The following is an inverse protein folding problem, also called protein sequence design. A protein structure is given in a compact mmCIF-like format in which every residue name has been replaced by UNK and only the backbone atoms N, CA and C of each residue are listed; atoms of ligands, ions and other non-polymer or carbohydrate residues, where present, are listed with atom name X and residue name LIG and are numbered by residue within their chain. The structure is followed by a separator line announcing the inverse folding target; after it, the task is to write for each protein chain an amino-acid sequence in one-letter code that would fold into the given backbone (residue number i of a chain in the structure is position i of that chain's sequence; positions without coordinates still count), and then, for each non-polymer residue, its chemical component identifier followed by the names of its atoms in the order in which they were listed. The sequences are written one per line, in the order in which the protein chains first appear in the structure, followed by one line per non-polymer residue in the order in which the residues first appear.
data_IF_872180848380
#
_entry.id   IF_872180848380
#
_cell.length_a   1.000
_cell.length_b   1.000
_cell.length_c   1.000
_cell.angle_alpha   90.00
_cell.angle_beta   90.00
_cell.angle_gamma   90.00
#
_symmetry.space_group_name_H-M   'P 1'
#
loop_
_entity.id
_entity.type
_entity.pdbx_description
1 polymer ?
#
# COMPACT_ATOMS: atom_id res chain seq x y z
N UNK A 1 -2.20 -4.09 -7.11
CA UNK A 1 -1.48 -2.92 -6.94
C UNK A 1 -1.93 -2.03 -5.68
N UNK A 2 -2.79 -1.44 -5.56
CA UNK A 2 -3.35 -0.93 -4.89
C UNK A 2 -3.82 -1.21 -3.07
N UNK A 3 -4.12 -2.68 -3.50
CA UNK A 3 -4.45 -3.52 -1.90
C UNK A 3 -2.52 -4.11 -1.70
N UNK A 4 -1.24 -3.51 -2.38
CA UNK A 4 -0.31 -3.97 -1.87
C UNK A 4 0.36 -2.77 -1.17
N UNK A 5 0.13 -1.26 -1.63
CA UNK A 5 0.12 -0.37 -1.42
C UNK A 5 -0.30 0.41 -0.08
N UNK A 6 -1.79 -0.31 -0.09
CA UNK A 6 -2.13 0.14 1.48
C UNK A 6 -1.51 -1.35 2.24
N UNK A 7 -1.27 -2.38 2.13
CA UNK A 7 -0.64 -3.28 3.22
C UNK A 7 0.16 -2.86 3.60
N UNK A 8 1.36 -2.74 2.47
CA UNK A 8 3.08 -1.99 3.10
C UNK A 8 2.60 -1.05 3.79
N UNK A 9 1.71 -0.17 3.47
CA UNK A 9 1.60 1.38 4.62
C UNK A 9 0.73 1.39 6.44
N UNK A 10 -0.09 0.09 6.27
CA UNK A 10 -0.71 -0.63 7.49
C UNK A 10 0.56 -1.23 7.95
N UNK A 11 1.80 -2.02 7.65
CA UNK A 11 2.53 -3.02 7.94
C UNK A 11 3.29 -1.18 8.90
N UNK A 12 3.63 -0.28 8.01
CA UNK A 12 4.25 0.93 8.36
C UNK A 12 3.69 1.10 9.52
N UNK A 13 2.45 1.42 10.16
CA UNK A 13 1.65 2.52 10.57
C UNK A 13 1.80 1.41 11.87
N UNK A 14 1.58 -0.09 11.78
CA UNK A 14 1.45 -0.79 12.78
C UNK A 14 2.77 -0.60 13.60
N UNK A 15 4.13 -0.72 13.27
CA UNK A 15 4.92 -0.11 14.07
C UNK A 15 5.17 1.26 14.77
N UNK A 16 4.51 1.85 14.18
CA UNK A 16 3.89 3.34 14.76
C UNK A 16 3.11 3.82 16.02
N UNK A 17 2.05 2.95 15.83
CA UNK A 17 1.18 2.78 17.17
C UNK A 17 0.60 1.71 17.63
N UNK A 18 0.01 1.73 18.99
CA UNK A 18 -0.12 0.64 19.59
C UNK A 18 -1.61 -0.35 19.26
N UNK A 19 -2.62 0.51 18.41
CA UNK A 19 -3.54 -0.09 18.08
C UNK A 19 -3.98 -0.39 16.56
N UNK A 20 -4.24 -1.74 16.29
CA UNK A 20 -4.42 -2.04 14.66
C UNK A 20 -5.42 -1.20 14.22
N UNK A 21 -6.49 -0.55 14.62
CA UNK A 21 -7.70 0.42 14.41
C UNK A 21 -7.52 1.41 13.70
N UNK A 22 -6.12 1.75 14.98
CA UNK A 22 -5.25 3.26 14.33
C UNK A 22 -4.61 3.34 12.94
N UNK A 23 -3.83 2.30 13.15
CA UNK A 23 -2.79 1.56 12.28
C UNK A 23 -3.80 1.39 10.79
N UNK A 24 -4.94 1.21 10.87
CA UNK A 24 -5.73 0.77 9.83
C UNK A 24 -6.30 2.02 9.27
N UNK A 25 -6.77 3.03 10.35
CA UNK A 25 -7.22 4.24 9.57
C UNK A 25 -5.80 5.36 9.49
N UNK A 26 -4.95 5.30 9.73
CA UNK A 26 -3.98 6.01 9.02
C UNK A 26 -3.59 5.61 8.01
N UNK A 27 -3.42 4.46 7.56
CA UNK A 27 -2.60 3.20 6.57
C UNK A 27 -4.49 4.30 5.29
N UNK A 28 -5.32 4.05 5.56
CA UNK A 28 -6.63 4.69 4.90
C UNK A 28 -6.47 6.06 4.24
N UNK A 29 -6.45 6.93 5.37
CA UNK A 29 -5.85 8.30 5.12
C UNK A 29 -5.36 8.58 4.13
N UNK A 30 -3.84 7.85 3.88
CA UNK A 30 -2.29 8.32 3.44
C UNK A 30 -2.63 7.84 2.54
N UNK A 31 -3.41 6.39 2.10
CA UNK A 31 -3.26 5.74 0.59
C UNK A 31 -4.40 6.34 0.15
N UNK A 32 -6.00 5.97 1.02
CA UNK A 32 -6.84 5.76 0.25
C UNK A 32 -7.51 6.43 -1.30
N UNK A 33 -6.80 8.11 -0.99
CA UNK A 33 -6.81 9.88 -1.57
C UNK A 33 -6.45 8.81 -3.11
N UNK A 34 -5.08 8.44 -2.80
CA UNK A 34 -4.72 8.17 -4.58
C UNK A 34 -5.48 6.91 -4.80
N UNK A 35 -5.50 5.70 -4.21
CA UNK A 35 -6.60 4.55 -4.66
C UNK A 35 -7.36 5.01 -5.68
N UNK A 36 -8.12 5.91 -4.96
CA UNK A 36 -9.09 7.03 -5.80
C UNK A 36 -9.23 7.65 -7.01
N UNK A 37 -8.11 8.58 -7.44
CA UNK A 37 -7.86 9.18 -8.15
C UNK A 37 -7.20 8.39 -9.03
N UNK A 38 -6.58 7.10 -8.86
CA UNK A 38 -5.93 6.11 -9.68
C UNK A 38 -7.05 5.59 -10.85
N UNK A 39 -7.86 5.10 -9.59
CA UNK A 39 -9.32 4.83 -10.34
C UNK A 39 -9.88 5.69 -11.02
N UNK A 40 -10.38 7.00 -10.62
CA UNK A 40 -10.71 7.85 -11.53
C UNK A 40 -10.03 8.33 -12.74
N UNK A 41 -9.40 8.16 -12.65
CA UNK A 41 -8.19 8.18 -13.71
C UNK A 41 -8.06 7.42 -14.71
N UNK A 42 -8.16 5.66 -14.30
CA UNK A 42 -8.81 4.85 -15.45
C UNK A 42 -9.89 5.01 -15.65
N UNK A 43 -10.92 4.64 -15.13
CA UNK A 43 -12.44 4.53 -15.48
C UNK A 43 -12.24 6.03 -16.65
N UNK A 44 -12.06 7.46 -16.35
CA UNK A 44 -12.06 8.28 -17.28
C UNK A 44 -11.39 7.76 -18.88
N UNK A 45 -10.06 7.11 -18.73
CA UNK A 45 -9.91 6.56 -19.66
C UNK A 45 -10.34 5.41 -20.09
N UNK A 46 -10.74 4.49 -19.44
CA UNK A 46 -11.47 3.64 -20.54
C UNK A 46 -13.39 4.19 -20.77
N UNK A 47 -13.77 5.06 -20.71
CA UNK A 47 -14.83 6.09 -20.62
C UNK A 47 -14.54 6.65 -22.46
N UNK A 48 -13.07 6.98 -22.79
CA UNK A 48 -13.08 7.27 -23.69
C UNK A 48 -13.28 5.77 -24.92
N UNK A 49 -12.92 4.89 -24.08
CA UNK A 49 -13.06 3.67 -25.19
C UNK A 49 -14.81 3.39 -25.72
N UNK A 50 -15.42 3.52 -24.86
CA UNK A 50 -16.90 3.62 -25.02
C UNK A 50 -17.38 4.49 -25.87
N UNK A 51 -16.58 5.32 -26.34
CA UNK A 51 -17.23 5.97 -27.61
C UNK A 51 -16.52 5.23 -29.21
N UNK A 52 -16.02 4.21 -29.05
CA UNK A 52 -15.17 3.15 -30.12
C UNK A 52 -16.34 2.81 -31.23
N UNK A 53 -16.20 2.84 -32.14
CA UNK A 53 -17.19 2.16 -33.41
C UNK A 53 -16.92 0.62 -33.50
N UNK A 54 -15.61 0.15 -32.76
CA UNK A 54 -15.62 -1.54 -32.30
C UNK A 54 -16.51 -1.90 -31.46
N UNK A 55 -17.56 -3.07 -31.45
CA UNK A 55 -18.30 -3.59 -30.58
C UNK A 55 -17.34 -4.60 -29.36
N UNK A 56 -15.82 -4.78 -30.02
CA UNK A 56 -15.61 -5.70 -28.79
C UNK A 56 -14.56 -4.72 -28.31
N UNK A 57 -14.15 -3.59 -28.11
CA UNK A 57 -13.25 -2.78 -27.29
C UNK A 57 -14.32 -1.34 -26.62
N UNK A 58 -15.73 -1.66 -27.05
CA UNK A 58 -16.66 -1.19 -26.11
C UNK A 58 -17.35 -1.96 -25.32
N UNK A 59 -16.84 -3.60 -25.06
CA UNK A 59 -17.71 -4.31 -24.20
C UNK A 59 -16.42 -4.27 -23.62
N UNK A 60 -15.27 -4.48 -23.99
CA UNK A 60 -13.84 -4.51 -22.82
C UNK A 60 -14.29 -3.39 -21.97
N UNK A 61 -14.25 -2.20 -22.51
CA UNK A 61 -13.92 -0.85 -21.61
C UNK A 61 -15.54 -0.71 -20.25
N UNK A 62 -16.76 -1.45 -20.68
CA UNK A 62 -17.41 -1.75 -19.91
C UNK A 62 -17.09 -2.14 -18.49
N UNK A 63 -16.64 -3.86 -18.77
CA UNK A 63 -15.84 -4.79 -18.64
C UNK A 63 -14.99 -4.51 -17.68
N UNK A 64 -13.80 -3.84 -17.69
CA UNK A 64 -12.51 -3.42 -17.26
C UNK A 64 -13.06 -2.24 -16.58
N UNK A 65 -13.89 -1.02 -16.79
CA UNK A 65 -14.69 -0.42 -16.02
C UNK A 65 -15.53 -0.66 -15.05
N UNK A 66 -16.09 -1.82 -14.86
CA UNK A 66 -16.87 -2.26 -14.04
C UNK A 66 -16.03 -3.11 -12.96
N UNK A 67 -14.62 -4.07 -13.31
CA UNK A 67 -13.69 -4.25 -12.78
C UNK A 67 -12.69 -3.51 -11.43
N UNK A 68 -12.02 -2.50 -12.84
CA UNK A 68 -11.42 -1.16 -11.69
C UNK A 68 -12.29 -0.81 -10.73
N UNK A 69 -13.76 -0.51 -10.78
CA UNK A 69 -14.60 0.11 -9.99
C UNK A 69 -14.92 -0.56 -8.95
N UNK A 70 -14.88 -2.50 -8.82
CA UNK A 70 -14.88 -3.39 -8.04
C UNK A 70 -14.10 -3.43 -7.05
N UNK A 71 -12.77 -3.49 -8.20
CA UNK A 71 -11.35 -3.80 -7.24
C UNK A 71 -10.83 -2.61 -6.03
N UNK A 72 -11.58 -1.35 -6.54
CA UNK A 72 -11.56 -0.16 -5.69
C UNK A 72 -12.20 -0.08 -4.29
N UNK A 73 -13.43 -0.63 -4.65
CA UNK A 73 -14.50 -1.49 -3.45
C UNK A 73 -13.95 -1.98 -2.61
N UNK A 74 -13.63 -3.35 -3.19
CA UNK A 74 -12.62 -4.30 -2.27
C UNK A 74 -11.76 -3.69 -1.73
N UNK A 75 -10.70 -2.67 -2.30
CA UNK A 75 -9.54 -2.34 -1.09
C UNK A 75 -10.00 -1.41 -0.33
N UNK A 76 -11.13 -0.52 -0.54
CA UNK A 76 -11.58 0.75 0.28
C UNK A 76 -12.74 0.23 1.72
N UNK A 77 -12.94 -1.05 1.40
CA UNK A 77 -14.18 -1.87 2.43
C UNK A 77 -13.83 -2.68 2.50
N UNK A 78 -13.43 -3.95 2.00
CA UNK A 78 -13.41 -5.11 2.21
C UNK A 78 -12.08 -5.78 2.76
N UNK A 79 -10.89 -4.81 2.29
CA UNK A 79 -9.14 -5.06 2.69
C UNK A 79 -9.47 -4.29 4.54
N UNK A 80 -9.99 -2.64 4.58
CA UNK A 80 -9.73 -2.63 6.09
C UNK A 80 -11.04 -3.51 6.95
N UNK A 81 -11.79 -3.97 6.61
CA UNK A 81 -12.44 -4.77 7.36
C UNK A 81 -12.01 -6.14 8.05
N UNK A 82 -11.17 -6.71 6.72
CA UNK A 82 -10.34 -7.97 7.07
C UNK A 82 -9.37 -7.90 7.92
N UNK A 83 -9.23 -6.54 7.53
CA UNK A 83 -7.53 -6.10 8.63
C UNK A 83 -8.40 -5.95 10.27
N UNK A 84 -9.46 -5.26 10.26
CA UNK A 84 -9.48 -5.05 11.22
C UNK A 84 -9.94 -6.87 12.22
N UNK A 85 -10.45 -7.35 11.26
CA UNK A 85 -10.60 -8.98 12.22
C UNK A 85 -9.58 -9.76 11.93
N UNK A 86 -8.86 -9.70 11.13
CA UNK A 86 -7.08 -10.91 10.96
C UNK A 86 -6.14 -10.34 11.17
N UNK A 87 -5.92 -8.83 11.08
CA UNK A 87 -4.65 -8.54 11.28
C UNK A 87 -4.07 -9.15 12.86
N UNK A 88 -2.84 -9.47 12.73
CA UNK A 88 -1.95 -10.41 13.65
C UNK A 88 -0.97 -9.48 13.82
N UNK A 89 -1.05 -8.44 15.07
CA UNK A 89 0.30 -7.33 15.29
C UNK A 89 1.87 -8.13 14.24
N UNK A 90 2.34 -7.79 13.45
CA UNK A 90 3.77 -8.12 12.73
C UNK A 90 4.27 -7.72 13.55
N UNK A 91 5.41 -8.21 14.51
CA UNK A 91 6.14 -7.74 15.03
C UNK A 91 7.28 -7.80 14.13
N UNK A 92 7.77 -6.62 13.23
CA UNK A 92 8.56 -6.56 12.57
C UNK A 92 10.25 -6.39 13.23
N UNK A 93 10.82 -7.23 13.65
CA UNK A 93 11.64 -6.73 14.67
C UNK A 93 12.56 -5.86 14.06
N UNK A 94 12.50 -4.35 15.31
CA UNK A 94 12.89 -3.55 15.33
C UNK A 94 14.78 -3.76 14.12
N UNK A 95 14.54 -3.19 12.92
CA UNK A 95 15.91 -3.14 12.24
C UNK A 95 16.86 -2.83 13.59
N UNK A 96 17.63 -3.57 13.43
CA UNK A 96 18.75 -3.66 14.68
C UNK A 96 19.49 -2.52 14.22
N UNK A 97 19.67 -1.04 14.84
CA UNK A 97 20.79 -0.10 13.99
C UNK A 97 22.00 -0.74 14.13
N UNK A 98 22.36 -0.46 12.93
CA UNK A 98 23.41 -1.24 12.10
C UNK A 98 24.58 -0.92 13.25
N UNK A 99 25.20 -2.03 13.59
CA UNK A 99 25.59 -2.31 15.23
C UNK A 99 27.17 -1.20 14.72
N UNK A 100 27.38 -0.55 15.13
CA UNK A 100 28.16 0.48 15.00
C UNK A 100 29.68 -0.04 14.67
N UNK A 101 30.23 -0.15 13.58
CA UNK A 101 31.44 -1.24 13.42
C UNK A 101 32.48 -1.00 13.58
N UNK A 102 33.54 -1.39 14.30
CA UNK A 102 34.34 -0.99 15.25
C UNK A 102 35.50 0.40 14.31
N UNK A 103 35.35 1.31 14.48
CA UNK A 103 35.88 2.57 13.64
C UNK A 103 37.38 2.33 13.34
N UNK A 104 37.24 1.11 12.00
CA UNK A 104 38.96 0.82 12.70
C UNK A 104 40.07 1.83 12.23
N UNK A 105 39.71 3.24 12.37
CA UNK A 105 40.82 4.02 12.85
C UNK A 105 41.18 3.89 14.02
N UNK A 106 40.23 3.50 15.64
CA UNK A 106 40.87 3.15 16.64
C UNK A 106 41.78 2.26 16.77
N UNK A 107 41.48 0.64 16.33
CA UNK A 107 42.22 -0.50 16.81
C UNK A 107 43.69 -0.07 16.08
N UNK A 108 43.73 0.94 15.17
CA UNK A 108 44.82 1.52 14.15
C UNK A 108 45.96 1.91 15.20
N UNK A 109 45.42 2.96 15.87
CA UNK A 109 46.25 3.76 17.11
C UNK A 109 46.44 2.88 18.68
N UNK A 110 45.71 2.04 18.75
CA UNK A 110 46.09 1.48 19.82
C UNK A 110 47.19 0.32 19.82
N UNK A 111 47.41 -0.15 18.95
CA UNK A 111 48.68 -0.57 18.39
C UNK A 111 50.10 -0.14 18.68
N UNK A 112 50.18 1.10 18.61
CA UNK A 112 51.29 1.87 18.37
C UNK A 112 51.76 2.25 19.40
N UNK A 113 51.42 2.06 20.34
CA UNK A 113 52.44 2.39 21.79
C UNK A 113 52.92 1.10 22.72
#
# INVERSE_FOLDING_TARGET
DDTIHFLTRFREEQLLVDSDDEAIRRAFTGVGTALIMTTVILVAGFSTVIFSDMRDQRIFAIMSGLTISSALFGDLVFLPALLARYAKRSQVPAMEEPEEAPDPILEQTLVRE
#
